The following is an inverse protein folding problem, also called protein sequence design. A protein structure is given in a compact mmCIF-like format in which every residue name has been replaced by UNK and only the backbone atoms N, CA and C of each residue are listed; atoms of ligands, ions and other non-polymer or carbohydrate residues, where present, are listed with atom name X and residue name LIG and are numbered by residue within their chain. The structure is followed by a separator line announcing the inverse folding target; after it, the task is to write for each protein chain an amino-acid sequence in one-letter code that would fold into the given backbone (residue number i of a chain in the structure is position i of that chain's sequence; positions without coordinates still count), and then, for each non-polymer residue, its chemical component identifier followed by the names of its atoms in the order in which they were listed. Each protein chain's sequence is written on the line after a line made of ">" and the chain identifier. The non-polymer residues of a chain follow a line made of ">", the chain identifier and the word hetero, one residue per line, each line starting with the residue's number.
data_IF_974930939342
#
_entry.id   IF_974930939342
#
_cell.length_a   1.000
_cell.length_b   1.000
_cell.length_c   1.000
_cell.angle_alpha   90.00
_cell.angle_beta   90.00
_cell.angle_gamma   90.00
#
_symmetry.space_group_name_H-M   'P 1'
#
loop_
_entity.id
_entity.type
_entity.pdbx_description
1 polymer ?
#
# COMPACT_ATOMS: atom_id res chain seq x y z
N UNK A 1 -8.12 -12.99 -14.91
CA UNK A 1 -7.06 -12.62 -15.91
C UNK A 1 -5.94 -11.35 -15.14
N UNK A 2 -4.90 -11.91 -15.28
CA UNK A 2 -3.92 -11.40 -13.88
C UNK A 2 -3.85 -9.98 -14.84
N UNK A 3 -3.20 -9.02 -13.89
CA UNK A 3 -2.82 -8.18 -13.89
C UNK A 3 -1.50 -7.40 -12.50
N UNK A 4 -1.07 -6.46 -13.12
CA UNK A 4 0.28 -6.02 -11.86
C UNK A 4 -0.60 -5.17 -11.53
N UNK A 5 -0.33 -4.68 -9.38
CA UNK A 5 -0.71 -4.21 -9.02
C UNK A 5 0.20 -3.59 -8.19
N UNK A 6 0.43 -2.08 -7.97
CA UNK A 6 1.08 -1.43 -6.70
C UNK A 6 0.95 -0.99 -5.04
N UNK A 7 1.17 -1.49 -4.47
CA UNK A 7 0.49 -1.46 -2.74
C UNK A 7 1.23 -1.07 -2.00
N UNK A 8 1.36 0.35 -1.45
CA UNK A 8 1.96 1.23 -0.77
C UNK A 8 1.88 0.29 1.19
N UNK A 9 2.68 0.73 1.60
CA UNK A 9 2.77 0.36 3.10
C UNK A 9 3.11 1.03 3.40
N UNK A 10 2.52 1.40 5.17
CA UNK A 10 2.78 2.63 6.06
C UNK A 10 2.30 1.96 7.55
N UNK A 11 3.06 2.24 8.58
CA UNK A 11 2.46 2.40 9.82
C UNK A 11 3.70 2.61 10.69
N UNK A 12 3.26 3.44 11.61
CA UNK A 12 4.05 4.57 12.44
C UNK A 12 3.59 4.44 13.90
N UNK A 13 2.43 3.64 14.23
CA UNK A 13 1.99 3.11 15.78
C UNK A 13 2.07 1.57 15.91
N UNK A 14 3.36 1.86 17.13
CA UNK A 14 3.64 0.14 17.67
C UNK A 14 4.88 -0.73 16.93
N UNK A 15 4.97 -1.91 16.37
CA UNK A 15 5.83 -2.67 15.68
C UNK A 15 5.84 -2.28 14.53
N UNK A 16 6.43 -0.82 13.84
CA UNK A 16 6.26 -1.17 12.37
C UNK A 16 6.80 -2.08 11.52
N UNK A 17 7.89 -2.77 11.87
CA UNK A 17 8.76 -3.37 11.43
C UNK A 17 7.37 -4.68 11.34
N UNK A 18 6.84 -5.30 12.31
CA UNK A 18 6.07 -6.30 12.05
C UNK A 18 4.61 -6.18 11.37
N UNK A 19 4.61 -5.11 11.59
CA UNK A 19 3.20 -5.08 11.04
C UNK A 19 3.31 -4.86 9.42
N UNK A 20 4.62 -4.17 8.87
CA UNK A 20 4.48 -4.36 7.14
C UNK A 20 5.27 -6.09 7.09
N UNK A 21 5.90 -6.31 7.69
CA UNK A 21 5.84 -7.85 7.52
C UNK A 21 4.65 -8.87 7.31
N UNK A 22 3.43 -8.46 8.29
CA UNK A 22 2.41 -9.22 8.15
C UNK A 22 1.44 -8.80 6.99
N UNK A 23 1.49 -7.68 6.48
CA UNK A 23 0.80 -7.29 5.75
C UNK A 23 1.48 -7.52 4.44
N UNK A 24 3.07 -8.04 4.10
CA UNK A 24 3.16 -8.88 2.98
C UNK A 24 2.89 -9.76 2.93
N UNK A 25 2.70 -11.06 4.27
CA UNK A 25 2.39 -11.76 4.35
C UNK A 25 0.95 -12.52 3.74
N UNK A 26 0.25 -11.59 4.72
CA UNK A 26 -1.31 -11.52 3.96
C UNK A 26 -1.95 -11.79 2.42
N UNK A 27 -0.69 -10.27 2.17
CA UNK A 27 -1.26 -9.81 0.62
C UNK A 27 -0.88 -11.05 -0.20
N UNK A 28 0.32 -11.74 0.09
CA UNK A 28 0.90 -13.12 -1.03
C UNK A 28 0.05 -14.25 -0.69
N UNK A 29 -0.47 -14.19 0.66
CA UNK A 29 -1.62 -15.23 0.70
C UNK A 29 -2.99 -15.08 -0.18
N UNK A 30 -3.28 -14.09 -0.91
CA UNK A 30 -4.75 -13.98 -1.20
C UNK A 30 -4.41 -14.56 -2.53
N UNK A 31 -5.89 -15.15 -2.70
CA UNK A 31 -6.38 -16.25 -3.89
C UNK A 31 -5.76 -15.43 -5.35
N UNK A 32 -5.28 -16.11 -5.76
CA UNK A 32 -4.87 -15.76 -7.15
C UNK A 32 -3.55 -14.49 -7.54
N UNK A 33 -2.81 -14.72 -6.23
CA UNK A 33 -2.24 -13.28 -6.07
C UNK A 33 -0.72 -13.73 -5.47
N UNK A 34 0.61 -12.99 -6.58
CA UNK A 34 1.94 -13.07 -5.96
C UNK A 34 2.69 -12.29 -5.50
N UNK A 35 3.48 -12.16 -4.85
CA UNK A 35 4.27 -10.67 -4.57
C UNK A 35 5.63 -10.65 -5.31
N UNK A 36 6.02 -10.14 -6.58
CA UNK A 36 6.82 -9.73 -7.76
C UNK A 36 7.81 -9.18 -6.86
N UNK A 37 8.21 -8.34 -6.17
CA UNK A 37 9.07 -7.58 -5.69
C UNK A 37 8.78 -6.43 -4.76
N UNK A 38 9.53 -6.04 -3.75
CA UNK A 38 9.52 -5.03 -2.54
C UNK A 38 10.47 -4.29 -2.55
N UNK A 39 10.32 -2.74 -2.41
CA UNK A 39 11.13 -1.95 -1.80
C UNK A 39 11.32 -1.87 -0.84
N UNK A 40 13.12 -1.52 -0.25
CA UNK A 40 13.40 -1.33 1.02
C UNK A 40 12.34 -0.38 2.18
N UNK A 41 12.31 -0.84 3.51
CA UNK A 41 11.25 0.30 3.94
C UNK A 41 12.34 1.22 4.66
N UNK A 42 11.46 2.46 3.98
CA UNK A 42 12.06 3.56 4.60
C UNK A 42 10.92 4.71 5.45
N UNK A 43 11.99 5.00 6.31
CA UNK A 43 11.03 6.11 7.25
C UNK A 43 10.78 7.70 6.62
N UNK A 44 9.12 8.12 6.49
CA UNK A 44 9.39 9.19 6.23
C UNK A 44 8.26 10.27 7.43
N UNK A 45 8.20 11.61 6.74
CA UNK A 45 8.01 12.35 8.18
C UNK A 45 6.05 12.39 7.71
N UNK A 46 5.57 12.11 9.10
CA UNK A 46 4.05 12.21 9.00
C UNK A 46 3.51 13.48 8.02
N UNK A 47 2.29 13.44 7.14
CA UNK A 47 1.80 14.23 6.23
C UNK A 47 -0.43 14.54 7.21
N UNK A 48 -0.24 15.94 7.39
CA UNK A 48 -1.08 16.45 7.69
C UNK A 48 -0.64 17.10 9.17
N UNK A 49 -1.29 18.12 9.73
CA UNK A 49 -1.62 18.33 11.00
C UNK A 49 -1.55 18.06 12.74
N UNK A 50 -1.95 16.66 12.65
CA UNK A 50 -1.71 15.95 13.86
C UNK A 50 -0.09 15.93 14.33
N UNK A 51 -0.14 15.79 15.55
CA UNK A 51 1.60 15.34 15.90
C UNK A 51 1.80 13.53 16.06
N UNK A 52 2.49 13.50 15.38
CA UNK A 52 2.79 11.81 15.51
C UNK A 52 3.91 11.40 15.08
N UNK A 53 4.25 9.82 15.08
CA UNK A 53 5.55 9.76 14.93
C UNK A 53 6.12 9.42 13.54
N UNK A 54 7.29 9.58 12.82
CA UNK A 54 7.14 8.79 11.50
C UNK A 54 6.91 8.01 11.03
N UNK A 55 6.11 7.73 10.02
CA UNK A 55 6.20 6.02 9.33
C UNK A 55 7.24 5.57 8.81
N UNK A 56 7.17 4.20 8.93
CA UNK A 56 8.09 3.34 8.39
C UNK A 56 7.13 2.97 6.79
N UNK A 57 7.52 3.21 5.44
CA UNK A 57 6.87 3.13 4.36
C UNK A 57 7.74 2.15 3.66
N UNK A 58 7.04 1.65 2.74
CA UNK A 58 7.04 0.52 1.99
C UNK A 58 6.22 0.09 0.77
N UNK A 59 6.46 -0.12 -0.66
CA UNK A 59 6.04 -0.48 -1.44
C UNK A 59 6.19 -1.67 -2.42
N UNK A 60 5.19 -2.51 -2.27
CA UNK A 60 5.24 -3.81 -3.31
C UNK A 60 4.50 -3.82 -4.63
N UNK A 61 5.13 -4.91 -5.32
CA UNK A 61 4.51 -5.17 -6.80
C UNK A 61 4.02 -6.29 -6.32
N UNK A 62 2.68 -6.54 -6.74
CA UNK A 62 1.91 -8.30 -7.04
C UNK A 62 1.39 -8.31 -8.26
N UNK A 63 1.32 -9.40 -8.51
CA UNK A 63 0.49 -10.28 -9.52
C UNK A 63 -1.20 -10.70 -8.70
N UNK A 64 -2.01 -10.00 -9.59
CA UNK A 64 -3.01 -10.56 -9.13
C UNK A 64 -4.21 -11.24 -9.97
N UNK A 65 -5.30 -12.10 -9.58
CA UNK A 65 -6.21 -11.79 -10.87
C UNK A 65 -7.75 -11.28 -10.14
N UNK A 66 -7.39 -10.71 -9.07
CA UNK A 66 -8.33 -9.71 -8.08
C UNK A 66 -8.72 -8.53 -9.16
N UNK A 67 -10.27 -8.19 -8.66
CA UNK A 67 -10.58 -6.57 -9.72
C UNK A 67 -9.67 -5.68 -8.29
N UNK A 68 -9.79 -4.54 -9.03
CA UNK A 68 -9.11 -3.34 -8.19
C UNK A 68 -10.33 -3.46 -6.83
N UNK A 69 -11.59 -3.62 -7.21
CA UNK A 69 -12.56 -3.54 -6.06
C UNK A 69 -12.28 -4.40 -4.75
N UNK A 70 -12.37 -5.57 -5.32
CA UNK A 70 -12.14 -6.92 -4.53
C UNK A 70 -10.35 -6.74 -3.71
N UNK A 71 -9.34 -6.21 -3.99
CA UNK A 71 -8.49 -5.64 -3.53
C UNK A 71 -8.35 -5.14 -2.63
N UNK A 72 -9.30 -3.87 -2.63
CA UNK A 72 -9.46 -2.71 -1.68
C UNK A 72 -9.86 -3.77 -0.44
N UNK A 73 -11.21 -4.54 -0.74
CA UNK A 73 -11.86 -5.17 0.50
C UNK A 73 -11.05 -6.38 1.05
N UNK A 74 -10.16 -6.69 0.24
CA UNK A 74 -9.05 -7.94 1.05
C UNK A 74 -8.20 -6.70 2.04
N UNK A 75 -7.64 -5.57 1.38
CA UNK A 75 -6.60 -4.43 2.04
C UNK A 75 -6.99 -4.20 3.10
N UNK A 76 -8.26 -3.52 2.90
CA UNK A 76 -9.19 -2.76 4.14
C UNK A 76 -9.58 -4.22 5.45
N UNK A 77 -9.99 -5.58 5.36
CA UNK A 77 -9.50 -6.78 5.91
C UNK A 77 -8.43 -6.69 6.96
N UNK A 78 -7.56 -6.63 6.16
CA UNK A 78 -5.95 -6.70 6.64
C UNK A 78 -5.56 -5.23 7.68
N UNK A 79 -5.77 -4.33 7.15
CA UNK A 79 -5.95 -2.87 8.03
C UNK A 79 -6.55 -3.71 9.18
N UNK A 80 -8.20 -4.20 8.80
CA UNK A 80 -9.02 -4.06 10.43
C UNK A 80 -7.91 -5.66 11.12
N UNK A 81 -7.62 -6.48 10.65
CA UNK A 81 -6.76 -7.34 11.40
C UNK A 81 -5.73 -7.24 12.27
N UNK A 82 -5.20 -5.72 11.51
CA UNK A 82 -3.78 -5.62 12.30
C UNK A 82 -4.34 -3.94 13.56
N UNK A 83 -5.66 -4.31 13.44
CA UNK A 83 -6.31 -3.18 15.09
C UNK A 83 -5.95 -1.63 14.33
N UNK A 84 -6.51 -1.41 13.04
CA UNK A 84 -6.67 -0.05 12.40
C UNK A 84 -8.23 0.38 13.23
N UNK A 85 -7.52 1.47 13.88
CA UNK A 85 -8.39 2.04 14.65
C UNK A 85 -9.03 4.02 13.97
N UNK A 86 -9.97 4.23 13.13
CA UNK A 86 -10.12 5.34 12.28
C UNK A 86 -10.49 6.62 13.50
N UNK A 87 -9.95 6.72 14.17
CA UNK A 87 -10.26 7.90 15.35
C UNK A 87 -10.14 9.92 14.73
N UNK A 88 -8.93 9.21 13.65
CA UNK A 88 -8.60 10.80 13.41
C UNK A 88 -8.13 10.77 11.93
N UNK A 89 -8.54 11.20 11.10
CA UNK A 89 -7.80 11.01 9.57
C UNK A 89 -7.01 10.95 9.67
N UNK A 90 -5.36 12.01 9.51
CA UNK A 90 -4.68 12.35 9.73
C UNK A 90 -3.53 11.67 11.03
N UNK A 91 -4.32 11.12 12.16
CA UNK A 91 -3.15 10.41 13.16
C UNK A 91 -2.75 8.78 12.48
N UNK A 92 -1.92 8.56 13.50
CA UNK A 92 -1.48 7.60 13.65
C UNK A 92 -2.00 6.11 12.95
N UNK A 93 -1.38 5.96 12.30
CA UNK A 93 -2.04 4.20 11.57
C UNK A 93 -1.08 2.66 12.03
N UNK A 94 -1.51 2.01 12.78
CA UNK A 94 -0.81 0.65 13.27
C UNK A 94 -0.61 0.03 11.68
N UNK A 95 -1.62 0.26 10.53
CA UNK A 95 -1.13 -0.34 9.51
C UNK A 95 -2.05 0.74 8.18
N UNK A 96 -1.73 0.84 7.28
CA UNK A 96 -2.36 2.00 5.84
C UNK A 96 -2.02 1.24 4.63
N UNK A 97 -3.02 0.38 3.88
CA UNK A 97 -2.75 0.04 2.95
C UNK A 97 -3.28 0.79 1.86
N UNK A 98 -2.21 1.06 0.38
CA UNK A 98 -2.99 1.89 -0.51
C UNK A 98 -2.76 1.04 -2.07
N UNK A 99 -3.50 1.07 -2.69
CA UNK A 99 -3.57 0.63 -3.89
C UNK A 99 -3.41 2.12 -5.01
N UNK A 100 -1.81 1.97 -5.25
CA UNK A 100 -0.74 3.10 -6.03
C UNK A 100 -1.92 2.77 -7.35
N UNK A 101 -1.37 1.60 -8.03
CA UNK A 101 -1.65 2.15 -9.31
C UNK A 101 -1.67 0.39 -9.64
N UNK A 102 -2.98 0.25 -11.05
CA UNK A 102 -2.87 -0.97 -12.20
C UNK A 102 -1.76 -1.09 -13.21
N UNK A 103 -1.24 -1.95 -13.73
CA UNK A 103 -1.19 -1.64 -14.92
C UNK A 103 -1.77 -1.47 -16.07
N UNK A 104 -2.58 -2.61 -16.26
CA UNK A 104 -3.71 -2.14 -17.19
C UNK A 104 -5.05 -1.69 -16.82
N UNK A 105 -5.12 -0.91 -15.64
CA UNK A 105 -6.60 -0.48 -15.32
C UNK A 105 -6.67 1.01 -14.75
N UNK A 106 -7.45 1.62 -14.59
CA UNK A 106 -7.68 2.74 -14.31
C UNK A 106 -9.04 2.61 -13.50
N UNK A 107 -9.79 3.45 -12.22
CA UNK A 107 -10.99 3.29 -12.01
C UNK A 107 -10.91 4.84 -11.01
N UNK A 108 -12.19 5.20 -11.32
CA UNK A 108 -12.74 6.28 -10.70
C UNK A 108 -13.94 6.28 -10.24
N UNK A 109 -14.25 5.80 -9.17
CA UNK A 109 -15.61 5.46 -8.32
C UNK A 109 -15.80 5.65 -7.22
N UNK A 110 -16.61 6.26 -6.28
CA UNK A 110 -16.44 6.74 -4.82
C UNK A 110 -15.49 5.69 -3.41
N UNK A 111 -14.63 6.06 -3.25
CA UNK A 111 -14.05 5.32 -2.03
C UNK A 111 -13.17 4.73 -2.68
N UNK A 112 -12.72 4.66 -4.75
CA UNK A 112 -11.38 3.87 -4.78
C UNK A 112 -11.20 4.90 -6.30
N UNK A 113 -10.15 5.28 -6.65
CA UNK A 113 -9.45 5.71 -7.34
C UNK A 113 -8.36 5.60 -7.85
N UNK A 114 -7.56 5.09 -8.87
CA UNK A 114 -6.41 4.46 -9.27
C UNK A 114 -6.23 5.11 -10.39
N UNK A 115 -5.48 5.85 -10.67
CA UNK A 115 -3.86 5.94 -10.10
C UNK A 115 -4.19 6.77 -8.84
N UNK A 116 -3.64 6.37 -7.74
CA UNK A 116 -4.36 6.97 -6.15
C UNK A 116 -4.02 8.72 -6.37
N UNK A 117 -4.88 9.28 -6.24
CA UNK A 117 -5.26 10.71 -6.30
C UNK A 117 -3.32 11.47 -5.51
N UNK A 118 -2.79 10.64 -4.53
CA UNK A 118 -1.60 11.64 -3.79
C UNK A 118 -0.74 11.49 -4.52
N UNK A 119 -0.61 9.92 -5.77
CA UNK A 119 0.66 9.56 -6.04
C UNK A 119 1.19 11.03 -6.69
N UNK A 120 0.96 11.59 -7.64
CA UNK A 120 1.99 12.80 -7.65
C UNK A 120 2.35 13.64 -6.69
N UNK A 121 2.05 13.87 -5.83
CA UNK A 121 2.32 15.03 -4.76
C UNK A 121 3.71 14.28 -3.24
N UNK A 122 3.53 12.86 -3.69
CA UNK A 122 4.55 11.85 -2.92
C UNK A 122 5.62 11.87 -2.91
N UNK A 123 6.54 12.71 -3.34
CA UNK A 123 8.07 12.09 -4.09
C UNK A 123 7.93 10.55 -3.74
N UNK A 124 8.26 10.01 -2.17
CA UNK A 124 8.63 8.85 -1.90
C UNK A 124 8.07 7.77 -2.45
N UNK A 125 6.35 7.79 -2.85
CA UNK A 125 5.92 7.13 -3.83
C UNK A 125 6.01 7.07 -5.26
N UNK A 126 6.41 8.02 -5.84
CA UNK A 126 6.80 8.37 -7.12
C UNK A 126 8.56 7.39 -7.25
N UNK A 127 9.42 7.50 -6.16
CA UNK A 127 10.48 7.12 -5.88
C UNK A 127 10.22 5.45 -5.86
N UNK A 128 9.47 4.88 -5.37
CA UNK A 128 9.29 3.49 -4.91
C UNK A 128 8.62 3.10 -5.89
N UNK A 129 7.50 3.44 -6.69
CA UNK A 129 7.00 2.75 -8.15
C UNK A 129 8.22 2.81 -9.22
N UNK A 130 8.98 4.02 -9.33
CA UNK A 130 9.81 3.80 -10.36
C UNK A 130 10.94 2.76 -10.22
N UNK A 131 11.03 2.62 -8.85
CA UNK A 131 12.08 1.43 -8.20
C UNK A 131 11.59 0.07 -9.02
N UNK A 132 10.41 0.03 -8.43
CA UNK A 132 9.48 -1.37 -9.03
C UNK A 132 9.71 -1.95 -10.06
N UNK A 133 9.02 -0.25 -10.98
CA UNK A 133 8.97 -0.67 -12.46
C UNK A 133 9.81 -1.16 -13.18
N UNK A 134 11.14 -0.65 -12.67
CA UNK A 134 12.72 -0.54 -13.32
C UNK A 134 13.38 -1.75 -12.90
N UNK A 135 12.87 -2.16 -11.67
CA UNK A 135 13.45 -3.92 -11.70
C UNK A 135 12.65 -5.40 -12.16
N UNK A 136 11.89 -4.87 -12.84
CA UNK A 136 10.71 -5.64 -13.75
C UNK A 136 11.36 -5.64 -15.55
N UNK A 137 12.20 -4.83 -15.70
CA UNK A 137 12.04 -4.63 -17.15
C UNK A 137 13.22 -5.43 -17.40
N UNK A 138 12.89 -6.13 -18.22
CA UNK A 138 14.48 -7.08 -18.75
C UNK A 138 14.92 -7.43 -20.26
#
# INVERSE_FOLDING_TARGET
>A
MKDVAYIALGSNLGQREVFLAQARRAIAALAGTRVLGQTDAEETAPIGPVAQGPFLNQMIAIETELSPQDLLVELQRIEGDAGRVREARWGPRTLDLDIILFETQTVREPGLTIPHPELSNRDFWLRELNALRSSRVD
#
